data_IF_769251666425
#
_entry.id   IF_769251666425
#
_cell.length_a   1.000
_cell.length_b   1.000
_cell.length_c   1.000
_cell.angle_alpha   90.00
_cell.angle_beta   90.00
_cell.angle_gamma   90.00
#
_symmetry.space_group_name_H-M   'P 1'
#
loop_
_entity.id
_entity.type
_entity.pdbx_description
1 polymer ?
#
# COMPACT_ATOMS: atom_id res chain seq x y z
N UNK A 1 -9.32 -0.44 5.53
CA UNK A 1 -9.44 0.71 3.95
C UNK A 1 -10.73 1.33 3.51
N UNK A 2 -11.59 0.41 3.32
CA UNK A 2 -13.00 0.87 2.94
C UNK A 2 -13.75 2.02 4.26
N UNK A 3 -13.80 1.60 6.00
CA UNK A 3 -14.10 1.77 6.78
C UNK A 3 -12.84 3.36 7.10
N UNK A 4 -11.57 3.35 6.99
CA UNK A 4 -10.64 4.55 6.59
C UNK A 4 -11.10 5.75 6.03
N UNK A 5 -11.61 5.18 4.80
CA UNK A 5 -12.12 6.22 3.81
C UNK A 5 -13.36 6.80 3.70
N UNK A 6 -14.32 6.19 4.45
CA UNK A 6 -15.82 6.42 5.34
C UNK A 6 -15.30 7.97 6.15
N UNK A 7 -14.50 7.69 7.38
CA UNK A 7 -13.48 8.45 8.24
C UNK A 7 -13.55 10.09 7.49
N UNK A 8 -12.35 9.59 6.33
CA UNK A 8 -11.84 10.61 5.87
C UNK A 8 -13.19 11.48 5.04
N UNK A 9 -13.92 10.79 4.37
CA UNK A 9 -15.57 11.23 4.27
C UNK A 9 -15.74 12.10 5.22
N UNK A 10 -16.29 11.62 6.36
CA UNK A 10 -16.82 11.98 7.67
C UNK A 10 -16.22 13.23 7.52
N UNK A 11 -14.49 13.44 7.79
CA UNK A 11 -13.97 14.22 8.49
C UNK A 11 -14.03 15.58 7.40
N UNK A 12 -13.80 15.49 6.27
CA UNK A 12 -13.95 16.57 5.01
C UNK A 12 -15.86 16.99 4.78
N UNK A 13 -16.80 16.28 5.64
CA UNK A 13 -17.94 17.05 5.26
C UNK A 13 -18.06 17.82 6.94
N UNK A 14 -17.25 17.71 7.54
CA UNK A 14 -17.08 18.77 9.02
C UNK A 14 -16.32 19.65 8.57
N UNK A 15 -15.60 19.76 7.75
CA UNK A 15 -14.63 20.63 7.34
C UNK A 15 -14.97 22.10 6.25
N UNK A 16 -15.91 21.36 5.74
CA UNK A 16 -16.85 21.78 4.73
C UNK A 16 -16.99 23.78 4.36
N UNK A 17 -16.46 23.79 5.86
CA UNK A 17 -16.14 25.86 5.45
C UNK A 17 -14.82 26.20 5.03
N UNK A 18 -13.82 24.80 4.76
CA UNK A 18 -12.82 25.43 4.11
C UNK A 18 -13.24 25.10 2.16
N UNK A 19 -13.23 25.39 1.50
CA UNK A 19 -13.26 24.91 0.02
C UNK A 19 -13.10 23.27 -0.15
N UNK A 20 -13.90 22.72 -0.39
CA UNK A 20 -14.12 21.04 -0.63
C UNK A 20 -12.98 20.75 -1.32
N UNK A 21 -12.49 21.86 -2.86
CA UNK A 21 -12.03 21.50 -3.60
C UNK A 21 -9.98 21.80 -2.54
N UNK A 22 -9.81 22.94 -1.73
CA UNK A 22 -8.69 22.47 -1.83
C UNK A 22 -8.22 22.01 -0.26
N UNK A 23 -9.22 20.75 -0.26
CA UNK A 23 -8.96 20.23 0.90
C UNK A 23 -8.23 18.86 0.84
N UNK A 24 -6.92 18.36 0.52
CA UNK A 24 -6.19 17.18 0.72
C UNK A 24 -6.41 16.58 1.76
N UNK A 25 -5.84 15.19 1.76
CA UNK A 25 -6.05 14.29 2.74
C UNK A 25 -5.14 13.41 2.54
N UNK A 26 -4.52 12.92 3.42
CA UNK A 26 -3.22 11.79 3.50
C UNK A 26 -3.65 10.86 4.62
N UNK A 27 -3.60 9.12 3.94
CA UNK A 27 -4.10 8.32 4.43
C UNK A 27 -2.67 7.29 4.49
N UNK A 28 -2.14 6.97 5.65
CA UNK A 28 -1.23 6.21 5.78
C UNK A 28 -1.05 4.68 6.01
N UNK A 29 -0.73 3.90 5.01
CA UNK A 29 -0.92 2.26 5.95
C UNK A 29 0.17 1.94 6.02
N UNK A 30 0.23 1.60 7.19
CA UNK A 30 1.89 0.73 7.73
C UNK A 30 0.81 -1.09 8.08
N UNK A 31 1.74 -1.88 7.31
CA UNK A 31 1.11 -3.06 7.31
C UNK A 31 2.45 -4.22 7.24
N UNK A 32 2.32 -5.36 6.94
CA UNK A 32 3.24 -6.22 6.35
C UNK A 32 3.46 -6.30 4.75
N UNK A 33 2.52 -5.51 4.11
CA UNK A 33 2.61 -5.91 2.93
C UNK A 33 1.09 -6.61 2.06
N UNK A 34 1.36 -7.78 2.85
CA UNK A 34 -0.08 -8.84 2.43
C UNK A 34 -0.86 -8.49 2.10
N UNK A 35 -1.46 -8.47 0.65
CA UNK A 35 -2.95 -8.26 0.32
C UNK A 35 -3.77 -8.77 -0.21
N UNK A 36 -4.96 -9.56 0.02
CA UNK A 36 -5.89 -10.61 -0.56
C UNK A 36 -6.46 -10.09 -1.70
N UNK A 37 -6.77 -8.95 -1.96
CA UNK A 37 -7.78 -8.51 -3.00
C UNK A 37 -7.56 -7.79 -3.80
N UNK A 38 -6.42 -7.71 -4.63
CA UNK A 38 -5.34 -6.57 -5.66
C UNK A 38 -6.67 -5.89 -6.19
N UNK A 39 -7.72 -6.08 -6.90
CA UNK A 39 -8.85 -5.46 -8.05
C UNK A 39 -9.36 -5.08 -7.24
N UNK A 40 -9.76 -5.34 -5.60
CA UNK A 40 -10.89 -4.51 -4.81
C UNK A 40 -9.99 -3.32 -4.21
N UNK A 41 -8.81 -3.73 -3.65
CA UNK A 41 -7.73 -2.39 -3.63
C UNK A 41 -7.27 -0.94 -4.73
N UNK A 42 -7.50 -1.56 -5.98
CA UNK A 42 -7.38 -0.96 -7.11
C UNK A 42 -8.27 -0.09 -7.20
N UNK A 43 -9.79 -0.83 -6.94
CA UNK A 43 -10.45 -0.08 -7.34
C UNK A 43 -10.74 1.14 -5.99
N UNK A 44 -10.30 0.99 -4.83
CA UNK A 44 -10.03 2.12 -3.80
C UNK A 44 -9.29 2.83 -4.16
N UNK A 45 -8.48 2.77 -4.26
CA UNK A 45 -7.38 3.53 -4.66
C UNK A 45 -7.28 4.33 -5.66
N UNK A 46 -8.04 4.12 -6.64
CA UNK A 46 -8.72 5.23 -7.65
C UNK A 46 -10.15 6.03 -7.17
N UNK A 47 -10.62 5.50 -6.22
CA UNK A 47 -11.51 6.46 -5.69
C UNK A 47 -10.97 7.02 -4.64
N UNK A 48 -10.00 7.06 -3.85
CA UNK A 48 -9.70 7.60 -3.27
C UNK A 48 -8.74 9.20 -3.70
N UNK A 49 -7.90 8.57 -5.12
CA UNK A 49 -7.43 9.59 -5.20
C UNK A 49 -8.90 10.80 -5.98
N UNK A 50 -9.59 10.03 -7.08
CA UNK A 50 -10.95 10.85 -7.30
C UNK A 50 -10.79 11.50 -6.29
N UNK A 51 -11.30 11.49 -5.04
CA UNK A 51 -11.37 12.23 -3.80
C UNK A 51 -10.52 12.65 -2.84
N UNK A 52 -9.06 13.38 -3.94
CA UNK A 52 -7.98 13.93 -3.32
C UNK A 52 -7.43 13.65 -1.94
N UNK A 53 -7.12 12.00 -1.77
CA UNK A 53 -7.19 11.28 -1.03
C UNK A 53 -6.14 10.63 -1.02
N UNK A 54 -4.12 10.91 -1.18
CA UNK A 54 -3.42 10.38 -1.25
C UNK A 54 -3.18 9.30 0.01
N UNK A 55 -3.00 7.97 -0.61
CA UNK A 55 -2.73 7.05 0.25
C UNK A 55 -1.57 6.41 0.25
N UNK A 56 -0.57 6.15 0.68
CA UNK A 56 0.74 5.28 1.16
C UNK A 56 1.05 4.73 1.67
N UNK A 57 1.49 3.78 1.28
CA UNK A 57 1.52 2.12 1.97
C UNK A 57 3.34 2.23 2.31
N UNK A 58 3.06 2.05 3.66
CA UNK A 58 4.49 1.82 4.33
C UNK A 58 4.38 0.20 5.36
N UNK A 59 5.47 -0.41 4.21
CA UNK A 59 5.65 -1.85 4.46
C UNK A 59 6.68 -2.24 5.07
N UNK A 60 6.21 -3.08 6.46
CA UNK A 60 7.31 -3.03 7.09
C UNK A 60 7.48 -4.51 6.95
N UNK A 61 8.53 -4.74 6.52
CA UNK A 61 9.17 -6.04 5.99
C UNK A 61 10.42 -6.48 6.91
N UNK A 62 10.04 -7.37 7.93
CA UNK A 62 10.75 -8.01 9.15
C UNK A 62 11.49 -9.35 8.50
N UNK A 63 11.62 -9.80 7.59
CA UNK A 63 12.15 -10.73 6.85
C UNK A 63 12.99 -11.20 5.87
N UNK A 64 14.04 -10.60 6.90
CA UNK A 64 15.28 -10.96 6.28
C UNK A 64 16.43 -10.69 7.74
N UNK A 65 16.37 -10.76 8.93
CA UNK A 65 17.25 -10.72 9.58
C UNK A 65 18.06 -11.40 10.30
N UNK A 66 18.21 -12.24 9.43
CA UNK A 66 19.00 -13.26 9.22
C UNK A 66 19.20 -14.79 10.72
N UNK A 67 18.34 -14.40 11.47
CA UNK A 67 17.97 -15.09 12.41
C UNK A 67 17.02 -16.32 12.59
N UNK A 68 17.70 -17.59 12.32
CA UNK A 68 17.25 -18.64 12.00
C UNK A 68 16.07 -18.91 12.75
N UNK A 69 15.00 -19.50 11.64
CA UNK A 69 13.40 -19.34 12.76
C UNK A 69 13.49 -20.43 13.42
N UNK A 70 13.15 -19.93 15.10
CA UNK A 70 12.73 -21.01 15.66
C UNK A 70 12.40 -22.05 15.28
N UNK A 71 12.47 -23.65 15.85
CA UNK A 71 12.07 -24.82 15.50
C UNK A 71 10.74 -24.70 15.70
N UNK A 72 10.14 -24.48 14.88
CA UNK A 72 8.55 -24.67 14.13
C UNK A 72 8.13 -23.65 13.91
N UNK A 73 8.61 -22.29 13.51
CA UNK A 73 8.36 -21.03 12.91
C UNK A 73 8.74 -21.37 11.31
N UNK A 74 7.74 -21.53 10.52
CA UNK A 74 7.82 -20.97 8.90
C UNK A 74 8.88 -19.75 8.54
N UNK A 75 9.88 -20.10 7.78
CA UNK A 75 10.52 -18.81 7.21
C UNK A 75 9.93 -18.03 6.62
N UNK A 76 9.78 -16.72 7.43
CA UNK A 76 9.28 -15.20 6.73
C UNK A 76 9.84 -14.68 5.68
N UNK A 77 9.22 -15.05 4.54
CA UNK A 77 9.67 -14.35 3.12
C UNK A 77 9.78 -12.88 3.55
N UNK A 78 10.60 -12.05 3.06
CA UNK A 78 10.66 -10.98 2.53
C UNK A 78 9.40 -10.72 1.47
N UNK A 79 8.43 -9.78 1.53
CA UNK A 79 7.77 -9.19 0.56
C UNK A 79 8.57 -9.19 -0.71
N UNK A 80 9.64 -8.26 -1.10
CA UNK A 80 10.47 -8.91 -2.27
C UNK A 80 10.67 -9.69 -2.98
N UNK A 81 10.56 -10.72 -2.12
CA UNK A 81 10.74 -12.59 -2.79
C UNK A 81 9.65 -13.14 -3.02
N UNK A 82 8.52 -12.90 -2.39
CA UNK A 82 7.52 -13.51 -2.90
C UNK A 82 7.05 -13.21 -3.92
N UNK A 83 6.73 -14.84 -4.57
CA UNK A 83 5.80 -14.87 -6.33
C UNK A 83 4.46 -14.90 -6.14
N UNK A 84 3.84 -14.50 -6.95
CA UNK A 84 2.14 -14.72 -7.10
C UNK A 84 2.20 -15.68 -8.44
N UNK A 85 1.61 -16.48 -8.39
CA UNK A 85 1.68 -17.70 -9.71
C UNK A 85 -0.27 -17.24 -9.60
N UNK A 86 -0.41 -16.73 -10.88
CA UNK A 86 -1.16 -16.58 -11.70
C UNK A 86 -2.08 -17.96 -13.03
N UNK A 87 -2.87 -18.27 -12.97
CA UNK A 87 -3.56 -19.36 -14.29
C UNK A 87 -3.80 -18.66 -15.09
N UNK A 88 -4.04 -18.94 -16.43
CA UNK A 88 -4.91 -18.43 -17.33
C UNK A 88 -4.76 -19.40 -18.35
N UNK A 89 -5.82 -19.37 -18.95
CA UNK A 89 -6.24 -19.84 -20.25
C UNK A 89 -6.11 -19.71 -21.27
N UNK A 90 -4.78 -19.81 -22.19
CA UNK A 90 -5.04 -19.70 -23.82
C UNK A 90 -5.86 -19.51 -24.66
N UNK A 91 -5.88 -18.91 -25.68
CA UNK A 91 -6.74 -19.55 -27.06
C UNK A 91 -7.22 -20.96 -27.31
N UNK A 92 -6.02 -21.75 -26.90
CA UNK A 92 -6.24 -23.14 -27.87
C UNK A 92 -6.69 -23.84 -26.60
N UNK A 93 -7.04 -23.53 -25.32
CA UNK A 93 -8.05 -24.18 -24.33
C UNK A 93 -6.41 -24.69 -23.56
N UNK A 94 -5.28 -24.61 -23.68
CA UNK A 94 -4.28 -24.99 -22.96
C UNK A 94 -3.97 -23.97 -21.26
N UNK A 95 -3.75 -24.42 -20.21
CA UNK A 95 -3.34 -23.75 -18.63
C UNK A 95 -2.22 -23.41 -19.01
N UNK A 96 -1.81 -22.49 -18.75
CA UNK A 96 -1.01 -21.06 -18.46
C UNK A 96 -0.45 -21.17 -17.00
N UNK A 97 0.76 -21.12 -16.72
CA UNK A 97 1.38 -20.57 -15.50
C UNK A 97 2.19 -19.39 -15.68
N UNK A 98 1.71 -18.44 -14.83
CA UNK A 98 2.15 -17.06 -15.16
C UNK A 98 3.13 -16.89 -13.58
N UNK A 99 4.00 -16.78 -13.23
CA UNK A 99 4.57 -16.11 -12.23
C UNK A 99 5.05 -14.50 -12.16
N UNK A 100 5.25 -13.94 -11.53
CA UNK A 100 5.60 -12.47 -11.20
C UNK A 100 5.70 -12.41 -9.75
N UNK A 101 6.52 -11.20 -9.92
CA UNK A 101 7.14 -10.83 -8.07
C UNK A 101 5.98 -10.27 -7.44
N UNK A 102 5.55 -10.14 -6.35
CA UNK A 102 4.51 -9.85 -5.83
C UNK A 102 4.26 -8.15 -5.55
N UNK A 103 5.90 -7.97 -5.33
CA UNK A 103 5.69 -6.72 -5.48
C UNK A 103 5.44 -6.25 -6.99
N UNK A 104 5.64 -6.52 -7.94
CA UNK A 104 5.42 -5.90 -9.19
C UNK A 104 3.90 -5.90 -9.79
N UNK A 105 2.81 -6.57 -8.64
CA UNK A 105 1.53 -6.62 -8.55
C UNK A 105 0.78 -5.71 -7.87
N UNK A 106 1.67 -4.93 -6.90
CA UNK A 106 1.08 -4.42 -5.75
C UNK A 106 0.67 -2.99 -6.12
N UNK A 107 -0.59 -3.35 -5.39
CA UNK A 107 -1.52 -2.53 -5.98
C UNK A 107 -1.59 -0.27 -5.77
N UNK A 108 -0.13 -0.45 -4.72
CA UNK A 108 -0.43 1.05 -4.30
C UNK A 108 0.76 1.63 -5.44
N UNK A 109 0.19 2.78 -5.53
CA UNK A 109 1.13 3.66 -6.53
C UNK A 109 2.41 4.23 -5.31
N UNK A 110 2.19 4.72 -3.89
CA UNK A 110 3.02 4.80 -3.12
C UNK A 110 3.34 4.27 -2.19
N UNK A 111 4.72 3.45 -2.41
CA UNK A 111 4.79 2.69 -1.15
C UNK A 111 6.18 3.01 -0.41
N UNK A 112 6.70 2.86 0.25
CA UNK A 112 7.93 2.65 1.20
C UNK A 112 8.58 0.85 1.75
N UNK A 113 9.10 0.45 1.84
CA UNK A 113 9.73 -0.79 2.37
C UNK A 113 10.53 -0.43 3.63
N UNK A 114 9.98 -0.73 4.80
CA UNK A 114 10.96 -0.47 5.92
C UNK A 114 11.08 -1.92 6.18
N UNK A 115 12.68 -1.53 6.76
CA UNK A 115 12.89 -3.27 6.93
C UNK A 115 13.69 -3.15 8.93
N UNK A 116 13.28 -2.05 9.11
CA UNK A 116 13.63 -1.73 10.72
C UNK A 116 13.04 -0.28 11.05
N UNK A 117 11.67 -0.88 12.36
CA UNK A 117 10.63 -0.30 12.44
C UNK A 117 11.40 1.05 13.58
N UNK A 118 12.60 0.94 13.66
CA UNK A 118 13.10 2.08 14.11
C UNK A 118 13.37 3.33 12.79
N UNK A 119 13.32 3.02 12.00
CA UNK A 119 13.60 4.05 10.53
C UNK A 119 12.29 4.08 10.41
N UNK A 120 11.24 3.87 10.84
CA UNK A 120 9.84 4.15 10.45
C UNK A 120 9.28 6.11 11.18
N UNK A 121 9.56 6.25 12.33
CA UNK A 121 9.54 7.77 12.49
C UNK A 121 10.23 8.69 11.31
N UNK A 122 11.31 8.22 10.65
CA UNK A 122 12.38 8.94 9.35
C UNK A 122 11.88 9.00 8.21
N UNK A 123 11.07 7.43 7.98
CA UNK A 123 10.13 7.20 6.51
C UNK A 123 9.25 8.42 7.11
N UNK A 124 8.57 8.69 7.80
CA UNK A 124 7.11 8.83 8.23
C UNK A 124 7.47 10.44 8.21
N UNK A 125 8.38 11.01 8.36
CA UNK A 125 8.49 12.34 8.67
C UNK A 125 8.71 12.78 6.96
N UNK A 126 9.92 11.96 6.62
CA UNK A 126 10.40 11.93 4.80
C UNK A 126 8.62 12.10 3.81
N UNK A 127 7.92 11.25 4.05
CA UNK A 127 6.67 11.18 3.43
C UNK A 127 5.78 12.37 3.90
N UNK A 128 5.75 12.78 5.11
CA UNK A 128 5.11 13.67 5.04
C UNK A 128 5.31 15.49 4.18
N UNK A 129 7.38 15.31 4.23
CA UNK A 129 7.21 15.80 3.85
C UNK A 129 7.18 16.32 2.22
N UNK A 130 7.11 15.24 1.39
CA UNK A 130 7.26 14.96 0.15
C UNK A 130 5.61 15.65 -0.33
N UNK A 131 4.79 14.90 0.81
CA UNK A 131 3.07 14.93 0.20
C UNK A 131 2.88 16.49 0.29
N UNK A 132 3.48 17.57 1.21
CA UNK A 132 3.36 18.62 2.11
C UNK A 132 4.08 19.91 0.50
N UNK A 133 4.97 19.22 0.21
CA UNK A 133 5.54 19.66 -1.05
C UNK A 133 4.57 19.76 -2.51
N UNK A 134 4.15 18.54 -2.66
CA UNK A 134 3.38 17.92 -3.38
C UNK A 134 1.82 19.11 -3.79
N UNK A 135 1.15 19.11 -2.86
CA UNK A 135 0.96 19.47 -2.86
C UNK A 135 0.71 21.27 -2.92
N UNK A 136 1.84 22.08 -2.31
CA UNK A 136 2.24 23.35 -3.10
C UNK A 136 2.32 23.41 -3.87
N UNK A 137 2.88 22.23 -4.94
CA UNK A 137 3.39 22.22 -6.69
C UNK A 137 1.93 22.46 -7.28
N UNK A 138 1.17 21.46 -6.57
CA UNK A 138 -0.40 21.43 -7.39
C UNK A 138 -1.18 22.52 -7.38
#
# INVERSE_FOLDING_TARGET
LTQSMDVLRDARQRHASVSAADLWQLAIVISDGVCQDHARLKALLRRATEERIMMVFVVVDAGADGTAPGAGEAPRSSILEMNQVSYHTDAAGKLQLDMKRYIDTFPFEYYVIVRDVQSLPHVLATTLRQWAERIRDA
#
